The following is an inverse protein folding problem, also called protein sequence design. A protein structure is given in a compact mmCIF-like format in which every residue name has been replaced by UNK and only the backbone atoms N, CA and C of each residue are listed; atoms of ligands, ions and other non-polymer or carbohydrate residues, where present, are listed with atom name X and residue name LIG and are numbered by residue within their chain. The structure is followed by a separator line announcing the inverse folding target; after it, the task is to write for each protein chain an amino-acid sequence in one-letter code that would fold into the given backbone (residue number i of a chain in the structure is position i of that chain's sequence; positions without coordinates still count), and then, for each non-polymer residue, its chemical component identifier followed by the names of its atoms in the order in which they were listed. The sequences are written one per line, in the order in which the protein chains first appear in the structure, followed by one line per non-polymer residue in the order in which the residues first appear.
data_IF_524483545891
#
_entry.id   IF_524483545891
#
_cell.length_a   1.000
_cell.length_b   1.000
_cell.length_c   1.000
_cell.angle_alpha   90.00
_cell.angle_beta   90.00
_cell.angle_gamma   90.00
#
_symmetry.space_group_name_H-M   'P 1'
#
loop_
_entity.id
_entity.type
_entity.pdbx_description
1 polymer ?
#
# COMPACT_ATOMS: atom_id res chain seq x y z
N UNK A 1 17.56 -12.17 -2.18
CA UNK A 1 16.41 -10.87 -2.55
C UNK A 1 15.06 -10.59 -1.95
N UNK A 2 15.01 -10.08 -0.93
CA UNK A 2 13.79 -9.71 -0.20
C UNK A 2 12.82 -9.50 -0.94
N UNK A 3 11.84 -10.48 -1.46
CA UNK A 3 10.45 -9.22 -2.07
C UNK A 3 10.39 -8.37 -1.82
N UNK A 4 9.85 -6.96 -2.48
CA UNK A 4 8.62 -6.29 -1.92
C UNK A 4 7.62 -5.97 -2.54
N UNK A 5 6.67 -6.19 -1.18
CA UNK A 5 5.04 -6.15 -1.68
C UNK A 5 4.57 -4.67 -1.74
N UNK A 6 3.62 -5.11 -2.73
CA UNK A 6 3.69 -3.17 -2.91
C UNK A 6 1.81 -3.40 -3.20
N UNK A 7 1.27 -2.75 -2.45
CA UNK A 7 -0.26 -2.95 -2.33
C UNK A 7 -1.43 -1.35 -2.20
N UNK A 8 -2.29 -0.91 -2.98
CA UNK A 8 -3.09 0.01 -3.10
C UNK A 8 -4.75 -0.49 -2.24
N UNK A 9 -5.11 -0.23 -1.33
CA UNK A 9 -6.44 0.04 -1.15
C UNK A 9 -7.46 1.05 -1.22
N UNK A 10 -8.43 0.67 -2.13
CA UNK A 10 -9.08 2.30 -2.60
C UNK A 10 -10.74 1.79 -1.83
N UNK A 11 -11.49 3.13 -1.30
CA UNK A 11 -12.55 2.87 -0.56
C UNK A 11 -13.63 3.39 -1.60
N UNK A 12 -13.93 2.26 -2.27
CA UNK A 12 -14.61 1.92 -3.54
C UNK A 12 -14.66 0.89 -3.81
N UNK A 13 -16.09 0.44 -4.15
CA UNK A 13 -17.10 -0.87 -4.33
C UNK A 13 -17.21 -1.02 -5.90
N UNK A 14 -16.50 -0.81 -7.10
CA UNK A 14 -16.18 -1.20 -8.23
C UNK A 14 -15.05 -1.38 -8.43
N UNK A 15 -14.50 -3.04 -8.80
CA UNK A 15 -12.72 -3.31 -8.93
C UNK A 15 -12.97 -3.04 -10.64
N UNK A 16 -13.60 -2.90 -11.39
CA UNK A 16 -13.75 -2.84 -12.80
C UNK A 16 -13.26 -1.00 -12.97
N UNK A 17 -13.78 -0.27 -12.07
CA UNK A 17 -13.62 1.21 -12.67
C UNK A 17 -12.11 0.93 -11.60
N UNK A 18 -11.81 0.26 -10.76
CA UNK A 18 -10.91 0.52 -10.31
C UNK A 18 -9.51 0.20 -11.09
N UNK A 19 -9.38 -0.54 -11.88
CA UNK A 19 -9.30 -1.09 -12.80
C UNK A 19 -8.95 -0.61 -14.50
N UNK A 20 -10.16 -0.09 -15.05
CA UNK A 20 -9.79 1.50 -15.89
C UNK A 20 -9.45 2.43 -15.63
N UNK A 21 -9.23 2.70 -14.36
CA UNK A 21 -8.94 4.04 -13.99
C UNK A 21 -7.26 3.88 -13.63
N UNK A 22 -7.15 2.39 -13.51
CA UNK A 22 -5.50 2.21 -13.62
C UNK A 22 -4.40 2.36 -14.96
N UNK A 23 -5.56 1.76 -16.18
CA UNK A 23 -5.63 2.06 -17.18
C UNK A 23 -5.46 2.82 -17.89
N UNK A 24 -6.28 3.63 -17.37
CA UNK A 24 -6.22 5.29 -18.08
C UNK A 24 -5.31 6.24 -17.26
N UNK A 25 -4.79 6.11 -16.19
CA UNK A 25 -3.51 6.52 -16.06
C UNK A 25 -1.93 6.24 -16.82
N UNK A 26 -2.02 5.14 -17.05
CA UNK A 26 -1.01 4.62 -17.65
C UNK A 26 -0.80 4.94 -18.66
N UNK A 27 -1.77 4.81 -19.76
CA UNK A 27 -2.43 5.51 -21.27
C UNK A 27 -1.91 7.33 -20.79
N UNK A 28 -2.21 8.22 -20.06
CA UNK A 28 -1.79 9.45 -19.75
C UNK A 28 -0.49 9.70 -19.51
N UNK A 29 0.35 8.92 -19.06
CA UNK A 29 1.61 8.11 -18.53
C UNK A 29 2.65 8.10 -20.31
N UNK A 30 1.50 7.59 -21.21
CA UNK A 30 2.35 6.91 -22.33
C UNK A 30 2.81 5.59 -22.14
N UNK A 31 1.99 4.84 -21.10
CA UNK A 31 2.36 3.51 -20.88
C UNK A 31 0.93 2.62 -21.55
N UNK A 32 1.04 1.53 -22.18
CA UNK A 32 0.25 1.03 -22.58
C UNK A 32 -0.08 -0.07 -21.71
N UNK A 33 -1.49 -0.14 -20.98
CA UNK A 33 -2.16 -1.11 -20.35
C UNK A 33 -3.30 -1.73 -20.59
N UNK A 34 -4.04 -2.98 -20.58
CA UNK A 34 -5.34 -3.37 -20.88
C UNK A 34 -5.66 -4.12 -19.46
N UNK A 35 -7.19 -4.29 -19.00
CA UNK A 35 -7.39 -4.86 -18.38
C UNK A 35 -7.74 -6.21 -19.22
N UNK A 36 -7.66 -7.66 -18.12
CA UNK A 36 -7.68 -8.68 -18.68
C UNK A 36 -8.32 -9.56 -17.37
N UNK A 37 -8.29 -10.82 -18.11
CA UNK A 37 -8.85 -11.89 -16.70
C UNK A 37 -7.14 -12.03 -15.87
N UNK A 38 -7.84 -12.18 -14.46
CA UNK A 38 -6.93 -12.60 -13.41
C UNK A 38 -5.94 -13.71 -13.89
N UNK A 39 -5.11 -13.54 -13.96
CA UNK A 39 -3.85 -15.05 -13.74
C UNK A 39 -3.54 -15.73 -12.85
N UNK A 40 -3.54 -14.97 -11.46
CA UNK A 40 -3.33 -15.07 -10.28
C UNK A 40 -2.11 -15.68 -9.71
N UNK A 41 -0.94 -15.28 -10.13
CA UNK A 41 0.71 -15.51 -9.47
C UNK A 41 1.48 -14.17 -9.75
N UNK A 42 2.78 -14.68 -9.67
CA UNK A 42 4.08 -14.27 -9.73
C UNK A 42 4.08 -13.32 -10.83
N UNK A 43 3.13 -13.24 -11.87
CA UNK A 43 3.79 -11.87 -13.17
C UNK A 43 3.81 -10.90 -12.70
N UNK A 44 5.31 -10.28 -12.85
CA UNK A 44 6.11 -9.48 -12.80
C UNK A 44 5.58 -7.86 -13.66
N UNK A 45 4.50 -8.52 -14.49
CA UNK A 45 3.88 -7.18 -14.89
C UNK A 45 2.31 -6.98 -15.35
N UNK A 46 1.78 -7.69 -14.06
CA UNK A 46 0.62 -7.68 -13.88
C UNK A 46 0.12 -7.30 -12.31
N UNK A 47 -0.95 -6.01 -12.55
CA UNK A 47 -1.52 -5.40 -11.13
C UNK A 47 -2.76 -6.29 -10.81
N UNK A 48 -2.89 -7.27 -10.19
CA UNK A 48 -4.60 -7.81 -9.04
C UNK A 48 -5.31 -7.07 -8.88
N UNK A 49 -6.12 -6.85 -9.13
CA UNK A 49 -7.51 -6.01 -8.60
C UNK A 49 -8.23 -7.22 -8.05
N UNK A 50 -8.95 -7.13 -6.92
CA UNK A 50 -9.54 -8.04 -5.94
C UNK A 50 -11.27 -7.20 -6.23
N UNK A 51 -11.79 -8.47 -5.55
CA UNK A 51 -13.28 -8.36 -5.79
C UNK A 51 -13.36 -7.25 -4.34
N UNK A 52 -14.60 -6.28 -4.37
CA UNK A 52 -14.68 -5.38 -3.03
C UNK A 52 -14.33 -6.23 -2.54
N UNK A 53 -14.33 -6.09 -0.72
CA UNK A 53 -14.93 -6.29 0.63
C UNK A 53 -15.06 -5.35 1.31
N UNK A 54 -15.84 -5.27 2.28
CA UNK A 54 -15.98 -4.07 3.24
C UNK A 54 -16.12 -2.40 2.83
N UNK A 55 -16.34 -2.38 1.91
CA UNK A 55 -16.33 -1.06 1.12
C UNK A 55 -14.82 -0.65 0.39
N UNK A 56 -13.87 -1.78 -0.15
CA UNK A 56 -12.70 -1.63 -0.23
C UNK A 56 -12.01 -2.58 -1.22
N UNK A 57 -11.84 -1.59 -2.31
CA UNK A 57 -11.19 -2.47 -3.67
C UNK A 57 -9.83 -2.62 -3.81
N UNK A 58 -8.94 -3.54 -2.73
CA UNK A 58 -7.69 -3.56 -3.21
C UNK A 58 -7.34 -4.17 -4.24
N UNK A 59 -5.76 -3.32 -4.97
CA UNK A 59 -4.54 -3.76 -6.16
C UNK A 59 -3.27 -4.63 -5.07
N UNK A 60 -3.19 -5.44 -5.85
CA UNK A 60 -1.31 -5.78 -5.40
C UNK A 60 -0.68 -5.12 -6.84
N UNK A 61 0.56 -4.47 -6.88
CA UNK A 61 0.55 -3.97 -7.54
C UNK A 61 2.05 -4.98 -8.10
N UNK A 62 2.39 -5.07 -9.72
CA UNK A 62 3.21 -6.07 -9.28
C UNK A 62 4.79 -5.12 -8.88
N UNK A 63 5.99 -6.28 -8.63
CA UNK A 63 7.25 -6.66 -8.00
C UNK A 63 7.56 -4.71 -8.79
N UNK A 64 7.76 -3.77 -8.65
CA UNK A 64 7.81 -2.67 -9.09
C UNK A 64 8.92 -1.38 -8.35
N UNK A 65 9.19 -0.49 -8.89
CA UNK A 65 9.70 0.27 -7.75
C UNK A 65 8.62 1.33 -6.71
N UNK A 66 8.86 1.16 -5.61
CA UNK A 66 7.58 1.98 -4.64
C UNK A 66 7.20 3.44 -5.14
N UNK A 67 7.47 4.16 -5.83
CA UNK A 67 6.97 5.29 -6.31
C UNK A 67 6.29 5.37 -7.52
N UNK A 68 6.21 3.97 -8.53
CA UNK A 68 5.29 3.97 -9.19
C UNK A 68 3.58 3.51 -8.59
N UNK A 69 3.77 2.46 -7.61
CA UNK A 69 2.80 2.11 -6.82
C UNK A 69 2.08 3.59 -6.14
N UNK A 70 2.94 4.34 -5.45
CA UNK A 70 2.40 5.32 -5.09
C UNK A 70 1.92 6.38 -5.45
N UNK A 71 2.38 6.67 -6.98
CA UNK A 71 1.88 7.45 -7.68
C UNK A 71 0.20 6.66 -8.64
N UNK A 72 0.72 5.58 -8.39
CA UNK A 72 -1.03 4.91 -8.98
C UNK A 72 -2.16 5.07 -8.04
N UNK A 73 -1.62 4.50 -6.76
CA UNK A 73 -3.17 5.09 -5.77
C UNK A 73 -3.20 6.52 -5.45
N UNK A 74 -1.90 7.66 -5.84
CA UNK A 74 -2.81 8.53 -5.98
C UNK A 74 -3.19 9.31 -6.51
N UNK A 75 -3.18 8.83 -8.10
CA UNK A 75 -3.76 9.25 -9.22
C UNK A 75 -5.28 8.24 -9.28
N UNK A 76 -5.20 7.12 -9.13
CA UNK A 76 -6.75 6.45 -8.77
C UNK A 76 -7.73 7.65 -8.00
N UNK A 77 -6.93 7.38 -6.70
CA UNK A 77 -7.64 8.20 -5.53
C UNK A 77 -8.23 9.46 -5.61
N UNK A 78 -7.50 10.10 -6.01
CA UNK A 78 -7.88 11.32 -7.30
C UNK A 78 -9.06 11.37 -7.91
N UNK A 79 -9.07 10.44 -8.85
CA UNK A 79 -10.33 10.26 -9.66
C UNK A 79 -11.09 9.72 -9.12
N UNK A 80 -11.33 8.80 -7.85
CA UNK A 80 -12.20 8.23 -7.51
C UNK A 80 -13.09 9.22 -6.71
N UNK A 81 -12.57 10.15 -6.12
CA UNK A 81 -12.33 11.77 -5.06
C UNK A 81 -12.99 11.17 -3.61
N UNK A 82 -11.94 9.44 -3.21
CA UNK A 82 -11.96 8.54 -1.85
C UNK A 82 -10.20 8.96 -1.33
N UNK A 83 -10.51 8.05 -0.55
CA UNK A 83 -9.31 7.34 0.54
C UNK A 83 -8.66 6.28 -0.32
N UNK A 84 -7.48 6.43 -0.49
CA UNK A 84 -6.85 5.39 -0.59
C UNK A 84 -5.58 5.34 0.71
N UNK A 85 -5.41 3.53 0.84
CA UNK A 85 -4.00 3.05 1.95
C UNK A 85 -3.37 2.58 0.82
N UNK A 86 -2.02 3.26 0.90
CA UNK A 86 -0.67 2.51 0.03
C UNK A 86 0.07 2.27 0.74
N UNK A 87 0.62 0.51 0.84
CA UNK A 87 1.54 -0.24 1.39
C UNK A 87 2.76 -0.27 0.31
N UNK A 88 4.18 -0.34 1.16
CA UNK A 88 5.13 -0.78 0.79
C UNK A 88 5.52 -2.05 2.02
N UNK A 89 5.86 -3.49 2.14
CA UNK A 89 6.45 -3.98 2.60
C UNK A 89 8.08 -4.23 2.58
N UNK A 90 8.96 -4.59 2.79
CA UNK A 90 10.19 -4.97 2.25
C UNK A 90 10.64 -5.86 3.11
N UNK A 91 10.57 -7.33 2.73
CA UNK A 91 10.26 -8.68 3.55
C UNK A 91 11.12 -8.83 4.39
N UNK A 92 11.05 -9.36 5.50
CA UNK A 92 12.23 -9.03 6.60
C UNK A 92 12.79 -7.98 6.96
N UNK A 93 12.71 -6.76 6.85
CA UNK A 93 13.27 -5.59 6.67
C UNK A 93 12.51 -4.32 7.30
N UNK A 94 11.01 -3.45 6.64
CA UNK A 94 10.40 -2.91 6.85
C UNK A 94 9.44 -2.28 6.12
N UNK A 95 8.16 -1.46 7.06
CA UNK A 95 7.22 -1.50 5.84
C UNK A 95 7.29 0.01 6.05
N UNK A 96 6.40 0.59 4.94
CA UNK A 96 5.85 2.06 5.23
C UNK A 96 4.22 2.01 4.43
N UNK A 97 3.68 2.99 4.67
CA UNK A 97 2.32 3.43 4.58
C UNK A 97 1.71 4.93 4.32
N UNK A 98 1.28 5.09 3.07
CA UNK A 98 0.56 6.39 3.21
C UNK A 98 -0.76 6.23 2.47
N UNK A 99 -1.26 7.50 2.90
CA UNK A 99 -2.68 7.79 2.68
C UNK A 99 -2.96 8.97 1.55
N UNK A 100 -3.81 8.28 0.88
CA UNK A 100 -4.30 10.02 0.07
C UNK A 100 -6.21 10.17 0.20
N UNK A 101 -6.38 11.00 0.10
CA UNK A 101 -7.62 11.31 0.00
C UNK A 101 -7.57 12.43 -1.15
N UNK A 102 -8.86 11.84 -2.04
CA UNK A 102 -8.98 12.76 -3.63
C UNK A 102 -7.72 12.90 -4.33
N UNK A 103 -6.90 12.15 -3.84
CA UNK A 103 -5.39 12.14 -4.65
C UNK A 103 -4.24 13.15 -4.08
N UNK A 104 -5.07 13.73 -2.98
CA UNK A 104 -3.68 14.47 -1.58
C UNK A 104 -3.15 13.73 -0.70
N UNK A 105 -2.17 13.80 -0.88
CA UNK A 105 -1.47 12.91 0.67
C UNK A 105 -2.04 13.44 2.12
N UNK A 106 -2.21 12.62 2.76
CA UNK A 106 -2.90 12.93 3.74
C UNK A 106 -1.88 12.88 5.06
N UNK A 107 -1.03 11.05 4.96
CA UNK A 107 -0.39 10.69 5.78
C UNK A 107 0.70 10.07 5.15
N UNK A 108 1.66 9.60 5.96
CA UNK A 108 3.35 9.08 4.89
C UNK A 108 4.18 8.76 6.33
N UNK A 109 3.91 7.40 6.97
CA UNK A 109 4.89 7.01 7.88
C UNK A 109 5.67 5.94 6.96
N UNK A 110 7.02 4.95 8.01
CA UNK A 110 7.59 4.39 7.78
C UNK A 110 8.30 3.74 9.01
N UNK A 111 8.20 2.02 9.08
CA UNK A 111 8.80 1.56 10.60
C UNK A 111 9.79 1.68 10.54
N UNK A 112 10.95 2.09 9.90
CA UNK A 112 12.11 2.26 9.65
C UNK A 112 12.72 3.99 8.92
N UNK A 113 12.59 5.33 9.74
CA UNK A 113 12.42 6.21 8.75
C UNK A 113 14.43 6.24 8.34
N UNK A 114 15.27 5.40 9.39
CA UNK A 114 16.72 5.60 9.76
C UNK A 114 17.43 4.80 8.31
N UNK A 115 16.37 3.91 8.22
CA UNK A 115 16.95 2.62 6.72
C UNK A 115 18.19 3.05 5.34
N UNK A 116 17.05 3.87 5.49
CA UNK A 116 17.69 5.47 4.21
C UNK A 116 18.49 6.41 4.05
N UNK A 117 18.53 7.02 5.83
CA UNK A 117 19.39 7.65 6.40
C UNK A 117 20.44 8.45 5.46
N UNK A 118 21.55 7.22 4.72
CA UNK A 118 22.46 7.65 3.89
C UNK A 118 21.95 8.82 2.72
N UNK A 119 20.84 8.67 2.43
CA UNK A 119 20.61 9.87 1.23
C UNK A 119 20.21 11.26 1.81
N UNK A 120 20.97 11.80 2.08
CA UNK A 120 20.82 13.23 2.65
C UNK A 120 19.75 13.76 1.63
N UNK A 121 18.66 14.33 2.60
CA UNK A 121 17.69 15.14 2.45
C UNK A 121 16.18 14.70 3.00
N UNK A 122 15.87 13.41 3.28
CA UNK A 122 15.02 12.62 3.31
C UNK A 122 14.39 12.70 4.96
N UNK A 123 15.47 13.48 6.02
CA UNK A 123 14.96 13.78 7.52
C UNK A 123 13.30 14.55 7.98
N UNK A 124 12.72 14.58 7.09
CA UNK A 124 11.26 15.18 6.64
C UNK A 124 10.39 14.42 6.25
N UNK A 125 10.74 13.39 5.72
CA UNK A 125 9.82 12.77 4.66
C UNK A 125 8.67 11.80 5.47
N UNK A 126 9.27 11.23 6.71
CA UNK A 126 7.96 10.34 7.10
C UNK A 126 7.27 11.39 8.46
N UNK A 127 6.13 11.14 8.50
CA UNK A 127 5.69 12.11 9.06
C UNK A 127 4.11 12.09 9.77
N UNK A 128 3.98 10.53 10.05
CA UNK A 128 2.36 10.22 10.65
C UNK A 128 1.83 11.01 12.06
N UNK A 129 0.47 11.27 11.93
CA UNK A 129 0.07 11.54 12.41
C UNK A 129 -1.53 10.06 12.62
N UNK A 130 -1.24 9.39 13.41
CA UNK A 130 -2.09 8.62 13.95
C UNK A 130 -4.06 8.95 13.81
N UNK A 131 -4.16 10.47 14.31
CA UNK A 131 -5.63 10.75 14.21
C UNK A 131 -6.09 11.37 13.11
N UNK A 132 -5.09 11.37 12.02
CA UNK A 132 -5.32 12.02 10.77
C UNK A 132 -5.84 10.72 10.47
N UNK A 133 -5.09 9.27 10.43
CA UNK A 133 -5.25 7.96 9.70
C UNK A 133 -7.03 7.63 10.47
N UNK A 134 -7.23 8.20 11.60
CA UNK A 134 -7.91 7.26 12.18
C UNK A 134 -9.50 8.33 12.10
N UNK A 135 -8.92 9.40 11.74
CA UNK A 135 -10.59 10.28 11.51
C UNK A 135 -10.90 10.00 9.43
N UNK A 136 -9.56 9.75 8.86
CA UNK A 136 -9.99 9.10 7.47
C UNK A 136 -10.61 7.82 7.57
N UNK A 137 -10.12 6.25 8.16
CA UNK A 137 -10.78 5.15 8.07
C UNK A 137 -11.67 5.42 9.07
N UNK A 138 -12.10 6.06 10.14
CA UNK A 138 -13.31 5.97 10.91
C UNK A 138 -12.92 4.70 12.31
N UNK A 139 -11.67 4.90 12.76
CA UNK A 139 -11.66 3.79 13.53
C UNK A 139 -11.12 4.86 14.85
N UNK A 140 -10.62 3.71 15.90
CA UNK A 140 -10.02 4.77 17.16
C UNK A 140 -8.49 5.08 16.82
N UNK A 141 -8.39 6.22 17.34
CA UNK A 141 -6.59 6.71 16.66
C UNK A 141 -5.36 5.41 18.03
N UNK A 142 -5.89 5.11 19.37
CA UNK A 142 -5.76 4.10 19.99
C UNK A 142 -5.53 2.90 19.83
N UNK A 143 -6.14 2.54 18.69
CA UNK A 143 -6.39 1.17 18.49
C UNK A 143 -5.03 1.21 16.97
N UNK A 144 -4.82 2.50 16.61
CA UNK A 144 -3.68 2.36 15.28
C UNK A 144 -2.73 2.85 15.89
N UNK A 145 -1.94 3.65 16.94
CA UNK A 145 -0.94 4.19 17.47
C UNK A 145 -0.04 3.40 17.51
N UNK A 146 -0.05 2.45 17.76
CA UNK A 146 1.41 1.35 18.15
C UNK A 146 1.53 1.23 16.62
N UNK A 147 1.36 1.02 15.83
CA UNK A 147 1.59 0.66 14.47
C UNK A 147 2.33 1.54 13.79
N UNK A 148 1.74 2.80 14.02
CA UNK A 148 2.58 3.68 13.34
C UNK A 148 3.28 4.74 14.14
N UNK A 149 3.93 3.71 14.58
CA UNK A 149 5.25 4.45 15.76
C UNK A 149 6.35 4.10 15.34
N UNK A 150 7.78 4.41 14.68
CA UNK A 150 8.86 4.02 14.11
C UNK A 150 9.42 3.20 15.31
N UNK A 151 9.75 2.22 14.69
CA UNK A 151 10.90 0.99 15.48
C UNK A 151 12.19 2.05 16.01
N UNK A 152 12.53 1.67 17.57
CA UNK A 152 13.68 2.24 17.74
C UNK A 152 15.02 1.34 17.52
N UNK A 153 16.17 1.85 17.67
CA UNK A 153 17.24 0.61 17.94
C UNK A 153 17.38 -0.22 18.62
N UNK A 154 16.94 -0.56 20.00
CA UNK A 154 16.20 -1.34 20.67
C UNK A 154 15.11 -2.41 20.69
N UNK A 155 14.26 -2.18 19.51
CA UNK A 155 13.14 -2.79 18.77
C UNK A 155 14.46 -3.66 18.00
N UNK A 156 15.27 -3.24 17.50
CA UNK A 156 15.68 -4.23 16.29
C UNK A 156 17.22 -4.93 17.08
N UNK A 157 17.52 -4.57 17.87
CA UNK A 157 18.44 -5.26 18.20
C UNK A 157 18.34 -6.49 18.82
N UNK A 158 17.18 -6.66 19.42
CA UNK A 158 16.22 -8.10 20.16
C UNK A 158 15.50 -8.91 19.30
N UNK A 159 15.27 -9.85 20.18
CA UNK A 159 14.22 -10.59 19.55
C UNK A 159 12.43 -10.28 19.83
N UNK A 160 12.11 -8.76 19.64
CA UNK A 160 11.25 -8.36 20.32
C UNK A 160 10.12 -8.94 19.55
N UNK A 161 9.17 -9.67 20.10
CA UNK A 161 7.74 -10.07 19.59
C UNK A 161 6.61 -9.28 20.04
N UNK A 162 6.63 -8.53 20.29
CA UNK A 162 5.76 -7.53 21.18
C UNK A 162 4.40 -6.82 19.71
N UNK A 163 3.29 -7.07 20.09
CA UNK A 163 2.42 -6.58 18.93
C UNK A 163 1.34 -5.75 19.20
N UNK A 164 1.25 -4.60 18.52
CA UNK A 164 0.18 -3.76 18.92
C UNK A 164 -0.92 -3.91 19.91
N UNK A 165 -1.85 -5.15 19.46
CA UNK A 165 -2.80 -5.83 20.03
C UNK A 165 -2.72 -7.36 20.37
N UNK A 166 -3.10 -7.71 21.09
CA UNK A 166 -2.94 -9.30 21.73
C UNK A 166 -3.39 -10.23 20.80
N UNK A 167 -4.21 -9.96 20.05
CA UNK A 167 -5.11 -10.94 19.03
C UNK A 167 -4.19 -10.53 17.70
N UNK A 168 -3.06 -10.06 16.99
CA UNK A 168 -2.57 -9.59 15.94
C UNK A 168 -1.65 -10.88 15.96
N UNK A 169 -1.00 -11.30 14.52
CA UNK A 169 -0.70 -12.20 14.31
C UNK A 169 1.07 -11.94 14.34
N UNK A 170 1.33 -10.72 13.48
CA UNK A 170 2.75 -10.25 13.25
C UNK A 170 2.79 -9.40 14.73
N UNK A 171 4.41 -9.51 15.30
CA UNK A 171 5.44 -8.59 15.46
C UNK A 171 5.49 -7.24 15.18
N UNK A 172 5.41 -6.17 16.16
CA UNK A 172 6.09 -4.82 15.38
C UNK A 172 6.87 -4.35 14.02
N UNK A 173 7.93 -5.31 15.07
CA UNK A 173 9.46 -5.92 14.17
C UNK A 173 9.03 -6.22 12.90
N UNK A 174 7.83 -7.49 12.92
CA UNK A 174 8.23 -7.75 11.37
C UNK A 174 7.06 -6.88 10.31
N UNK A 175 7.83 -6.94 8.58
CA UNK A 175 7.28 -6.26 7.79
C UNK A 175 5.69 -6.18 7.57
N UNK A 176 5.04 -7.89 7.75
CA UNK A 176 4.17 -8.27 7.48
C UNK A 176 2.56 -7.46 9.00
N UNK A 177 3.37 -6.77 9.67
CA UNK A 177 2.44 -6.28 10.64
C UNK A 177 1.27 -5.05 9.90
N UNK A 178 1.56 -4.92 8.91
CA UNK A 178 1.02 -4.16 8.11
C UNK A 178 -0.82 -4.24 7.91
N UNK A 179 -0.56 -5.88 7.74
CA UNK A 179 -1.94 -6.95 7.46
C UNK A 179 -2.61 -6.50 8.85
N UNK A 180 -2.05 -6.69 9.88
CA UNK A 180 -2.63 -6.38 11.24
C UNK A 180 -3.27 -4.96 10.96
N UNK A 181 -2.61 -3.76 11.03
CA UNK A 181 -2.82 -2.91 10.71
C UNK A 181 -3.86 -2.19 9.50
N UNK A 182 -4.15 -2.85 8.40
CA UNK A 182 -4.77 -2.82 7.27
C UNK A 182 -6.34 -3.59 8.11
N UNK A 183 -6.25 -4.88 8.95
CA UNK A 183 -7.58 -5.26 9.74
C UNK A 183 -8.42 -4.53 10.44
N UNK A 184 -7.47 -3.71 11.29
CA UNK A 184 -7.48 -2.32 12.20
C UNK A 184 -8.42 -0.86 11.61
N UNK A 185 -8.19 -1.27 10.27
CA UNK A 185 -8.25 -0.16 9.36
C UNK A 185 -10.17 -0.57 8.67
N UNK A 186 -10.12 -1.87 9.04
CA UNK A 186 -11.20 -2.20 8.28
C UNK A 186 -11.05 -2.70 6.79
N UNK A 187 -9.76 -3.29 6.29
CA UNK A 187 -8.83 -2.96 5.08
C UNK A 187 -8.99 -4.95 5.09
N UNK A 188 -9.21 -5.85 4.04
CA UNK A 188 -8.72 -7.39 4.49
C UNK A 188 -7.96 -7.52 3.53
N UNK A 189 -6.91 -8.10 4.08
CA UNK A 189 -5.25 -8.12 2.88
C UNK A 189 -5.82 -9.27 2.12
N UNK A 190 -6.14 -9.15 0.68
CA UNK A 190 -5.93 -10.26 -0.09
C UNK A 190 -5.12 -11.84 0.31
N UNK A 191 -5.95 -12.33 0.69
CA UNK A 191 -5.16 -13.66 0.71
C UNK A 191 -5.39 -14.65 -0.09
N UNK A 192 -5.84 -16.06 -0.52
CA UNK A 192 -5.60 -17.30 -1.58
C UNK A 192 -7.34 -17.36 -1.90
N UNK A 193 -8.17 -16.86 -0.97
CA UNK A 193 -9.47 -17.12 -0.86
C UNK A 193 -10.29 -15.92 -1.06
N UNK A 194 -9.94 -14.84 -0.15
CA UNK A 194 -10.29 -13.90 -0.12
C UNK A 194 -9.78 -12.10 0.40
N UNK A 195 -10.70 -11.30 -0.65
CA UNK A 195 -11.59 -11.86 -1.26
C UNK A 195 -11.28 -12.17 -2.88
N UNK A 196 -11.74 -12.81 -4.12
CA UNK A 196 -11.49 -13.47 -4.98
C UNK A 196 -10.76 -12.37 -5.98
N UNK A 197 -9.39 -13.09 -6.83
CA UNK A 197 -9.23 -11.90 -7.52
C UNK A 197 -10.38 -12.03 -8.71
N UNK A 198 -10.48 -10.64 -9.04
CA UNK A 198 -11.39 -10.11 -10.08
C UNK A 198 -10.79 -9.74 -11.77
N UNK A 199 -9.83 -8.80 -11.57
CA UNK A 199 -9.44 -8.02 -12.88
C UNK A 199 -7.92 -8.38 -12.84
N UNK A 200 -7.08 -8.44 -13.46
CA UNK A 200 -5.98 -8.33 -14.17
C UNK A 200 -5.21 -7.25 -14.71
N UNK A 201 -4.33 -6.52 -14.54
CA UNK A 201 -3.89 -5.28 -15.49
C UNK A 201 -2.64 -5.55 -16.00
N UNK A 202 -2.65 -5.63 -16.91
CA UNK A 202 -1.19 -5.72 -17.44
C UNK A 202 -0.26 -4.54 -18.14
N UNK A 203 0.57 -4.37 -17.85
CA UNK A 203 1.50 -2.92 -18.66
C UNK A 203 2.49 -3.41 -19.73
N UNK A 204 3.02 -2.56 -20.41
CA UNK A 204 3.72 -2.80 -21.44
C UNK A 204 5.52 -2.55 -20.76
N UNK A 205 6.40 -3.44 -21.04
CA UNK A 205 7.60 -3.80 -20.02
C UNK A 205 8.62 -2.52 -20.10
N UNK A 206 8.80 -1.91 -19.27
CA UNK A 206 9.77 -0.81 -18.44
C UNK A 206 8.99 0.01 -18.26
N UNK A 207 7.65 -0.10 -17.51
CA UNK A 207 6.56 1.15 -17.41
C UNK A 207 6.82 1.60 -15.96
N UNK A 208 7.78 0.98 -15.10
CA UNK A 208 7.64 1.50 -13.93
C UNK A 208 8.53 2.78 -13.76
N UNK A 209 9.79 3.14 -14.88
CA UNK A 209 10.09 4.43 -14.68
C UNK A 209 9.29 5.31 -15.57
N UNK A 210 8.45 5.08 -16.14
CA UNK A 210 7.52 5.94 -16.38
C UNK A 210 6.37 6.56 -15.93
N UNK A 211 5.84 5.60 -14.99
CA UNK A 211 5.07 6.07 -13.74
C UNK A 211 5.41 6.39 -12.92
N UNK A 212 6.60 6.41 -11.68
CA UNK A 212 7.25 6.78 -11.04
C UNK A 212 7.79 7.76 -11.08
N UNK A 213 7.76 8.89 -12.08
CA UNK A 213 8.24 10.34 -11.88
C UNK A 213 6.91 11.20 -11.89
N UNK A 214 7.22 11.94 -10.55
CA UNK A 214 5.41 12.74 -10.58
C UNK A 214 5.74 13.65 -11.83
N UNK A 215 4.27 13.64 -12.00
CA UNK A 215 3.57 14.66 -13.24
C UNK A 215 4.04 15.98 -12.87
#
# INVERSE_FOLDING_TARGET
MSGVKELGAFRHDDAGEVARLVVAYAAERGVEARVGSASGGEIADQADVYEPLDGWTVVMWPSTSGDAAVELARAVSGRLGTVASCVSAYEDDFWSHLVFEAGRERDRFTSRPDYFEEEAGTEHRWTSDPAVVAGLFGVGAADITDYLTPLTEDDLDGEDERRAHPDDEYALTDSWVFVDFWRHLGITYPDADVPPLQYGVTFSPGWEKTIGTPA
#
